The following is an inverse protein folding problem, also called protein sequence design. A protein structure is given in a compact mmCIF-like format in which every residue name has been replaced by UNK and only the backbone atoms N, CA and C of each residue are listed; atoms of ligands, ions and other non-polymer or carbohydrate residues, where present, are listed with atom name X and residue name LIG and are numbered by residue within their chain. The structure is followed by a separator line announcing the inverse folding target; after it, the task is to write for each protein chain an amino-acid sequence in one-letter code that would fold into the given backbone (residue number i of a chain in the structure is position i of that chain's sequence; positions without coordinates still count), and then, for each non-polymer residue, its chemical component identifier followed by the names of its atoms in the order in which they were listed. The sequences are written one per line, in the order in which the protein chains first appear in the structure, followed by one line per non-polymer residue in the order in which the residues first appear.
data_IF_099602942197
#
_entry.id   IF_099602942197
#
_cell.length_a   1.000
_cell.length_b   1.000
_cell.length_c   1.000
_cell.angle_alpha   90.00
_cell.angle_beta   90.00
_cell.angle_gamma   90.00
#
_symmetry.space_group_name_H-M   'P 1'
#
loop_
_entity.id
_entity.type
_entity.pdbx_description
1 polymer ?
#
# COMPACT_ATOMS: atom_id res chain seq x y z
N UNK A 1 -2.74 -1.83 25.86
CA UNK A 1 -2.94 -0.54 25.49
C UNK A 1 -3.97 -0.54 24.42
N UNK A 2 -4.86 0.06 24.41
CA UNK A 2 -6.04 -0.18 22.96
C UNK A 2 -5.56 0.62 21.87
N UNK A 3 -5.34 -0.15 20.78
CA UNK A 3 -4.73 0.30 19.76
C UNK A 3 -6.05 1.82 18.83
N UNK A 4 -5.36 2.76 18.95
CA UNK A 4 -6.34 3.25 18.17
C UNK A 4 -6.83 3.10 16.93
N UNK A 5 -8.01 3.13 15.90
CA UNK A 5 -8.20 2.73 15.14
C UNK A 5 -8.18 1.66 14.04
N UNK A 6 -9.37 0.23 14.52
CA UNK A 6 -9.75 -0.44 13.82
C UNK A 6 -10.53 -0.07 12.57
N UNK A 7 -10.47 0.72 12.02
CA UNK A 7 -10.88 0.92 10.77
C UNK A 7 -10.54 -0.20 9.57
N UNK A 8 -11.38 0.03 8.42
CA UNK A 8 -11.45 -0.32 7.33
C UNK A 8 -11.87 0.85 6.23
N UNK A 9 -10.47 1.35 5.58
CA UNK A 9 -11.23 2.31 4.58
C UNK A 9 -11.85 1.30 2.96
N UNK A 10 -12.16 2.12 2.38
CA UNK A 10 -12.66 1.72 1.06
C UNK A 10 -13.85 0.20 0.95
N UNK A 11 -13.69 -0.29 0.58
CA UNK A 11 -14.88 -0.99 0.28
C UNK A 11 -14.16 -2.75 0.00
N UNK A 12 -15.24 -3.48 0.31
CA UNK A 12 -14.84 -4.90 0.64
C UNK A 12 -14.48 -5.61 -0.05
N UNK A 13 -15.21 -5.32 -1.51
CA UNK A 13 -15.06 -6.10 -2.76
C UNK A 13 -13.41 -5.78 -3.35
N UNK A 14 -12.78 -4.99 -2.67
CA UNK A 14 -11.42 -4.25 -3.32
C UNK A 14 -10.10 -5.66 -3.31
N UNK A 15 -9.85 -6.45 -3.69
CA UNK A 15 -8.87 -7.41 -4.16
C UNK A 15 -7.36 -6.62 -4.14
N UNK A 16 -6.37 -7.15 -4.01
CA UNK A 16 -5.04 -6.87 -3.88
C UNK A 16 -3.86 -7.81 -4.25
N UNK A 17 -3.51 -7.98 -5.25
CA UNK A 17 -2.58 -8.48 -5.35
C UNK A 17 -0.59 -8.49 -4.50
N UNK A 18 -0.68 -9.25 -3.76
CA UNK A 18 0.84 -8.90 -2.99
C UNK A 18 1.79 -9.64 -3.64
N UNK A 19 2.90 -9.16 -3.76
CA UNK A 19 3.91 -9.99 -3.53
C UNK A 19 4.98 -9.95 -2.69
N UNK A 20 5.32 -11.34 -2.51
CA UNK A 20 6.26 -11.29 -1.68
C UNK A 20 7.89 -11.25 -1.84
N UNK A 21 8.17 -10.45 -0.64
CA UNK A 21 9.82 -9.16 -1.02
C UNK A 21 11.23 -10.29 -1.59
N UNK A 22 11.08 -11.77 -1.30
CA UNK A 22 12.23 -12.92 -2.19
C UNK A 22 11.38 -12.87 -3.48
N UNK A 23 10.19 -12.87 -4.09
CA UNK A 23 10.01 -12.99 -5.34
C UNK A 23 10.30 -11.69 -6.16
N UNK A 24 10.29 -10.45 -5.78
CA UNK A 24 10.50 -9.02 -6.20
C UNK A 24 12.06 -9.24 -5.89
N UNK A 25 12.43 -9.47 -5.52
CA UNK A 25 13.82 -9.06 -5.50
C UNK A 25 14.53 -10.25 -6.70
N UNK A 26 14.11 -11.73 -6.45
CA UNK A 26 14.12 -12.58 -7.83
C UNK A 26 13.76 -12.12 -9.18
N UNK A 27 12.83 -11.17 -9.34
CA UNK A 27 12.24 -11.01 -10.29
C UNK A 27 13.26 -9.45 -11.04
N UNK A 28 13.69 -8.54 -10.14
CA UNK A 28 14.46 -7.92 -10.46
C UNK A 28 15.69 -8.52 -11.11
N UNK A 29 16.08 -9.69 -10.27
CA UNK A 29 17.76 -10.15 -10.13
C UNK A 29 17.52 -11.18 -12.16
N UNK A 30 15.60 -11.73 -12.28
CA UNK A 30 15.47 -12.27 -13.80
C UNK A 30 15.41 -11.06 -15.00
N UNK A 31 14.86 -9.95 -14.44
CA UNK A 31 15.14 -8.71 -15.42
C UNK A 31 16.28 -8.65 -15.34
N UNK A 32 17.32 -8.36 -14.45
CA UNK A 32 18.48 -7.49 -14.80
C UNK A 32 19.47 -9.20 -15.99
N UNK A 33 19.31 -9.82 -16.01
CA UNK A 33 19.75 -10.78 -16.25
C UNK A 33 19.16 -10.69 -17.81
N UNK A 34 17.71 -10.78 -18.01
CA UNK A 34 17.02 -10.91 -19.05
C UNK A 34 17.02 -9.45 -20.33
N UNK A 35 18.20 -8.56 -19.97
CA UNK A 35 19.14 -7.51 -20.44
C UNK A 35 20.43 -7.25 -20.72
N UNK A 36 20.33 -8.57 -20.62
CA UNK A 36 22.20 -8.82 -20.88
C UNK A 36 22.34 -9.81 -22.59
N UNK A 37 23.11 -9.41 -23.50
CA UNK A 37 23.20 -9.60 -24.58
C UNK A 37 22.98 -10.98 -24.78
N UNK A 38 23.32 -12.04 -23.51
CA UNK A 38 23.15 -13.76 -23.99
C UNK A 38 21.56 -13.91 -23.73
N UNK A 39 21.10 -13.29 -23.61
CA UNK A 39 19.17 -13.22 -23.55
C UNK A 39 18.73 -12.20 -24.00
N UNK A 40 19.28 -11.92 -25.19
CA UNK A 40 19.03 -10.79 -26.32
C UNK A 40 18.06 -9.92 -26.24
N UNK A 41 18.87 -8.79 -24.64
CA UNK A 41 17.76 -7.98 -24.60
C UNK A 41 16.12 -8.00 -24.10
N UNK A 42 15.93 -9.55 -24.04
CA UNK A 42 14.03 -9.38 -24.25
C UNK A 42 12.69 -8.90 -23.38
N UNK A 43 14.11 -8.21 -22.30
CA UNK A 43 13.40 -7.39 -21.37
C UNK A 43 13.20 -6.01 -21.90
N UNK A 44 13.88 -5.48 -22.50
CA UNK A 44 14.06 -4.44 -23.09
C UNK A 44 13.15 -3.41 -23.65
N UNK A 45 12.51 -2.53 -22.94
CA UNK A 45 11.66 -1.53 -23.30
C UNK A 45 9.73 -1.98 -23.10
N UNK A 46 10.23 -3.17 -22.19
CA UNK A 46 8.83 -3.59 -21.99
C UNK A 46 8.14 -3.33 -20.33
N UNK A 47 7.03 -3.30 -20.04
CA UNK A 47 6.64 -3.36 -18.95
C UNK A 47 6.42 -4.39 -18.46
N UNK A 48 6.73 -5.02 -17.08
CA UNK A 48 5.77 -6.03 -16.38
C UNK A 48 5.63 -5.83 -15.28
N UNK A 49 4.64 -6.17 -14.69
CA UNK A 49 4.02 -6.07 -13.25
C UNK A 49 3.94 -7.61 -12.67
N UNK A 50 4.90 -7.06 -11.53
CA UNK A 50 5.54 -8.06 -10.44
C UNK A 50 4.25 -8.38 -9.54
N UNK A 51 4.08 -10.10 -9.55
CA UNK A 51 2.64 -10.29 -8.21
C UNK A 51 2.71 -11.58 -8.29
N UNK A 52 2.42 -12.00 -7.35
CA UNK A 52 2.54 -13.86 -6.98
C UNK A 52 1.31 -14.55 -7.48
N UNK A 53 -0.08 -13.72 -8.20
CA UNK A 53 -0.95 -14.10 -8.88
C UNK A 53 -2.41 -14.55 -7.84
N UNK A 54 -1.83 -14.35 -6.58
CA UNK A 54 -2.98 -14.32 -5.86
C UNK A 54 -3.75 -12.92 -5.56
N UNK A 55 -5.11 -12.93 -5.48
CA UNK A 55 -5.96 -11.92 -5.65
C UNK A 55 -6.67 -12.14 -4.41
N UNK A 56 -6.08 -11.36 -2.99
CA UNK A 56 -7.07 -11.60 -2.12
C UNK A 56 -6.96 -9.85 -1.49
N UNK A 57 -8.56 -10.10 -0.13
CA UNK A 57 -8.72 -8.77 0.40
C UNK A 57 -7.92 -8.73 1.46
N UNK A 58 -7.30 -7.23 1.32
CA UNK A 58 -6.38 -6.84 2.52
C UNK A 58 -7.04 -7.45 3.91
N UNK A 59 -8.41 -6.80 4.40
CA UNK A 59 -8.62 -6.97 5.59
C UNK A 59 -8.88 -8.71 6.27
N UNK A 60 -8.92 -9.44 4.88
CA UNK A 60 -8.77 -10.73 5.44
C UNK A 60 -7.77 -11.59 5.21
N UNK A 61 -6.64 -11.08 4.41
CA UNK A 61 -5.01 -11.39 4.21
C UNK A 61 -4.34 -10.80 5.83
N UNK A 62 -5.03 -9.49 6.33
CA UNK A 62 -4.28 -9.10 7.58
C UNK A 62 -4.94 -9.84 8.71
N UNK A 63 -6.10 -10.57 8.33
CA UNK A 63 -7.18 -11.40 9.76
C UNK A 63 -6.28 -12.20 10.39
N UNK A 64 -5.28 -12.93 10.16
CA UNK A 64 -4.40 -14.00 11.33
C UNK A 64 -3.50 -12.68 11.96
N UNK A 65 -2.83 -11.74 11.54
CA UNK A 65 -2.28 -10.75 12.00
C UNK A 65 -2.72 -10.56 13.29
N UNK A 66 -3.70 -9.83 12.87
CA UNK A 66 -4.82 -9.35 14.47
C UNK A 66 -5.13 -10.61 15.27
N UNK A 67 -5.15 -11.29 14.75
CA UNK A 67 -5.17 -12.58 15.47
C UNK A 67 -4.28 -13.16 16.34
N UNK A 68 -3.07 -13.47 16.21
CA UNK A 68 -1.86 -13.86 16.42
C UNK A 68 -1.10 -12.10 17.58
N UNK A 69 -1.52 -11.34 17.31
CA UNK A 69 -1.13 -10.54 18.05
C UNK A 69 -2.08 -10.23 19.26
N UNK A 70 -3.36 -11.12 19.59
CA UNK A 70 -4.42 -10.49 20.02
C UNK A 70 -5.63 -9.37 20.15
N UNK A 71 -5.31 -8.70 18.70
CA UNK A 71 -6.44 -7.74 18.80
C UNK A 71 -7.51 -7.71 18.09
N UNK A 72 -8.30 -7.47 18.11
CA UNK A 72 -9.44 -7.34 17.43
C UNK A 72 -9.73 -7.63 15.63
N UNK A 73 -10.21 -8.12 14.79
CA UNK A 73 -10.08 -7.34 13.23
C UNK A 73 -10.92 -5.94 13.42
N UNK A 74 -10.45 -5.35 12.70
CA UNK A 74 -11.25 -3.76 12.07
C UNK A 74 -12.51 -4.25 11.52
N UNK A 75 -13.22 -3.51 12.38
CA UNK A 75 -14.88 -3.58 12.23
C UNK A 75 -15.22 -2.33 11.60
N UNK A 76 -15.10 -1.00 12.09
CA UNK A 76 -15.05 0.20 11.42
C UNK A 76 -15.45 0.40 10.02
N UNK A 77 -15.85 0.74 9.81
CA UNK A 77 -16.21 1.35 7.56
C UNK A 77 -15.92 2.72 7.35
N UNK A 78 -14.70 3.14 7.16
CA UNK A 78 -14.52 4.72 6.66
C UNK A 78 -15.12 4.73 5.19
N UNK A 79 -15.68 5.81 4.75
CA UNK A 79 -15.86 5.88 3.57
C UNK A 79 -14.69 6.35 2.97
N UNK A 80 -14.41 6.37 1.64
CA UNK A 80 -13.10 6.95 0.49
C UNK A 80 -13.10 8.10 0.91
N UNK A 81 -14.72 8.69 0.62
CA UNK A 81 -14.73 10.53 0.83
C UNK A 81 -14.34 10.96 2.01
N UNK A 82 -14.80 10.47 3.20
CA UNK A 82 -14.27 10.88 4.38
C UNK A 82 -12.75 11.12 4.63
N UNK A 83 -11.78 10.08 4.24
CA UNK A 83 -10.91 10.38 4.34
C UNK A 83 -10.36 11.49 3.06
N UNK A 84 -10.75 11.57 2.35
CA UNK A 84 -10.00 12.53 1.45
C UNK A 84 -10.57 13.59 1.87
N UNK A 85 -12.12 13.55 2.41
CA UNK A 85 -11.84 15.32 2.81
C UNK A 85 -10.84 15.47 4.20
N UNK A 86 -10.74 14.72 4.71
CA UNK A 86 -9.79 15.01 5.81
C UNK A 86 -8.36 15.28 5.27
N UNK A 87 -7.81 14.72 4.60
CA UNK A 87 -6.44 15.12 3.59
C UNK A 87 -6.34 16.55 2.64
N UNK A 88 -7.47 16.52 2.57
CA UNK A 88 -7.66 18.10 1.72
C UNK A 88 -7.94 19.04 2.96
N UNK A 89 -8.18 19.05 3.96
CA UNK A 89 -8.38 19.85 5.66
C UNK A 89 -7.15 19.79 5.82
N UNK A 90 -6.21 18.45 6.10
CA UNK A 90 -5.06 18.83 6.36
C UNK A 90 -3.63 19.23 5.64
N UNK A 91 -3.87 18.84 4.17
CA UNK A 91 -2.92 19.93 3.50
C UNK A 91 -3.13 21.24 3.29
N UNK A 92 -4.97 21.84 3.54
CA UNK A 92 -4.73 23.46 3.33
C UNK A 92 -3.98 23.67 4.57
N UNK A 93 -4.33 23.06 5.95
CA UNK A 93 -3.85 23.79 7.02
C UNK A 93 -2.17 23.81 7.01
N UNK A 94 -1.71 22.47 6.41
CA UNK A 94 -0.43 22.49 6.38
C UNK A 94 0.38 23.37 5.36
N UNK A 95 -0.30 23.77 4.20
CA UNK A 95 0.07 25.00 3.15
C UNK A 95 0.06 26.40 3.68
N UNK A 96 -1.14 26.47 4.63
CA UNK A 96 -1.04 27.82 5.99
C UNK A 96 -0.05 27.86 6.22
N UNK A 97 0.55 26.88 7.08
CA UNK A 97 1.37 27.01 7.57
C UNK A 97 2.78 27.00 7.72
N UNK A 98 2.95 26.29 6.60
CA UNK A 98 4.23 25.97 5.75
C UNK A 98 5.34 27.18 5.82
N UNK A 99 4.70 28.63 6.09
CA UNK A 99 5.20 29.67 5.92
C UNK A 99 6.14 30.07 7.57
N UNK A 100 5.65 29.26 8.24
CA UNK A 100 6.06 29.18 9.58
C UNK A 100 6.73 28.37 9.98
N UNK A 101 6.13 26.71 10.07
CA UNK A 101 6.69 25.72 10.91
C UNK A 101 6.85 24.55 9.91
N UNK A 102 7.25 24.32 9.73
CA UNK A 102 8.26 22.64 8.99
C UNK A 102 7.13 21.65 9.81
N UNK A 103 6.45 21.45 9.15
CA UNK A 103 5.47 20.53 9.45
C UNK A 103 5.55 18.80 8.67
N UNK A 104 5.82 17.67 8.70
CA UNK A 104 5.79 16.34 8.06
C UNK A 104 4.55 16.27 8.08
N UNK A 105 3.28 15.68 7.26
CA UNK A 105 2.03 15.68 7.27
C UNK A 105 1.52 14.01 7.45
N UNK A 106 0.53 13.58 8.42
CA UNK A 106 0.90 11.92 9.02
C UNK A 106 -0.15 11.19 7.63
N UNK A 107 -0.83 12.39 6.68
CA UNK A 107 -1.32 11.96 5.64
C UNK A 107 -1.41 13.36 4.43
N UNK A 108 -1.38 12.53 3.60
CA UNK A 108 -1.47 13.30 2.52
C UNK A 108 -2.03 12.71 1.45
N UNK A 109 -2.47 13.49 0.50
CA UNK A 109 -3.88 12.64 -0.74
C UNK A 109 -2.66 12.17 -1.64
N UNK A 110 -1.02 12.18 -1.24
CA UNK A 110 -0.30 12.05 -2.70
C UNK A 110 0.98 11.45 -1.91
#
# INVERSE_FOLDING_TARGET
ERGFLNVRLGDLGVLTNWVHVKNLVQAHILAANALTPEMDYIAGGQAYFINDGEEVNLFEWLSPLFERLGYQKPWVRIPVFLVHLTAVVVEKVQNLLLPILEITPLITRH
#
